data_IF_053270129918
#
_entry.id   IF_053270129918
#
_cell.length_a   1.000
_cell.length_b   1.000
_cell.length_c   1.000
_cell.angle_alpha   90.00
_cell.angle_beta   90.00
_cell.angle_gamma   90.00
#
_symmetry.space_group_name_H-M   'P 1'
#
loop_
_entity.id
_entity.type
_entity.pdbx_description
1 polymer ?
#
# COMPACT_ATOMS: atom_id res chain seq x y z
N UNK A 1 -34.09 3.09 -14.53
CA UNK A 1 -33.08 3.42 -13.78
C UNK A 1 -31.76 2.68 -14.70
N UNK A 2 -30.77 3.09 -15.31
CA UNK A 2 -29.83 1.97 -15.70
C UNK A 2 -29.10 1.04 -14.93
N UNK A 3 -29.07 -0.38 -15.92
CA UNK A 3 -28.66 -1.42 -14.96
C UNK A 3 -27.05 -0.93 -14.85
N UNK A 4 -26.58 -1.71 -13.87
CA UNK A 4 -25.22 -1.22 -13.06
C UNK A 4 -24.18 -1.90 -13.90
N UNK A 5 -24.52 -2.73 -14.74
CA UNK A 5 -23.55 -3.17 -15.88
C UNK A 5 -23.55 -2.84 -17.34
N UNK A 6 -24.53 -2.07 -17.60
CA UNK A 6 -24.45 -1.06 -18.51
C UNK A 6 -23.38 0.55 -18.44
N UNK A 7 -23.28 0.80 -17.49
CA UNK A 7 -22.19 1.42 -16.81
C UNK A 7 -20.51 1.13 -17.10
N UNK A 8 -20.64 -0.57 -17.33
CA UNK A 8 -19.22 -0.62 -17.53
C UNK A 8 -19.12 -1.16 -19.57
N UNK A 9 -20.60 -0.93 -20.23
CA UNK A 9 -20.38 -1.16 -21.59
C UNK A 9 -19.26 -0.17 -22.55
N UNK A 10 -19.30 1.28 -21.72
CA UNK A 10 -18.18 2.32 -22.71
C UNK A 10 -17.04 1.86 -22.45
N UNK A 11 -16.42 1.26 -21.03
CA UNK A 11 -14.88 0.71 -20.51
C UNK A 11 -14.71 -0.68 -21.04
N UNK A 12 -15.77 -1.07 -22.00
CA UNK A 12 -15.20 -2.81 -22.44
C UNK A 12 -15.37 -2.79 -23.92
N UNK A 13 -15.84 -1.46 -24.83
CA UNK A 13 -15.86 -1.20 -25.87
C UNK A 13 -14.62 -1.12 -26.43
N UNK A 14 -13.29 -0.86 -26.31
CA UNK A 14 -12.27 -0.63 -27.16
C UNK A 14 -10.94 -1.60 -26.35
N UNK A 15 -9.91 -1.85 -27.34
CA UNK A 15 -9.06 -2.65 -27.04
C UNK A 15 -9.21 -4.43 -26.78
N UNK A 16 -8.47 -4.94 -26.55
CA UNK A 16 -8.77 -6.17 -26.03
C UNK A 16 -8.16 -6.17 -24.26
N UNK A 17 -9.25 -7.07 -23.59
CA UNK A 17 -8.55 -6.90 -22.23
C UNK A 17 -8.28 -8.54 -22.11
N UNK A 18 -7.55 -8.79 -20.92
CA UNK A 18 -6.37 -9.61 -20.69
C UNK A 18 -7.57 -10.58 -18.90
N UNK A 19 -7.59 -9.50 -18.12
CA UNK A 19 -8.14 -9.25 -17.58
C UNK A 19 -9.52 -9.52 -17.17
N UNK A 20 -10.11 -11.22 -16.74
CA UNK A 20 -11.38 -11.56 -16.62
C UNK A 20 -11.98 -11.12 -15.14
N UNK A 21 -12.81 -9.86 -15.25
CA UNK A 21 -13.65 -9.75 -13.67
C UNK A 21 -14.90 -10.85 -13.09
N UNK A 22 -15.17 -10.18 -12.34
CA UNK A 22 -16.82 -11.30 -12.08
C UNK A 22 -17.72 -10.91 -13.92
N UNK A 23 -18.42 -12.26 -13.64
CA UNK A 23 -19.13 -11.98 -14.48
C UNK A 23 -20.82 -11.48 -14.37
N UNK A 24 -21.43 -10.90 -15.51
CA UNK A 24 -22.77 -9.88 -14.61
C UNK A 24 -23.67 -10.08 -14.15
N UNK A 25 -23.80 -11.54 -14.29
CA UNK A 25 -25.46 -11.99 -13.24
C UNK A 25 -24.50 -12.06 -11.76
N UNK A 26 -22.92 -12.22 -11.88
CA UNK A 26 -22.05 -11.94 -9.80
C UNK A 26 -22.19 -10.59 -9.88
N UNK A 27 -22.37 -9.77 -10.60
CA UNK A 27 -22.02 -8.31 -10.35
C UNK A 27 -23.55 -7.81 -10.36
N UNK A 28 -24.48 -7.85 -10.69
CA UNK A 28 -25.96 -7.81 -10.70
C UNK A 28 -26.39 -8.09 -8.77
N UNK A 29 -25.82 -9.87 -8.64
CA UNK A 29 -26.46 -10.65 -7.23
C UNK A 29 -25.34 -9.38 -6.41
N UNK A 30 -23.95 -8.97 -6.49
CA UNK A 30 -23.85 -8.61 -4.89
C UNK A 30 -23.85 -7.02 -5.62
N UNK A 31 -24.01 -6.78 -6.39
CA UNK A 31 -24.40 -4.85 -6.51
C UNK A 31 -25.94 -5.00 -5.47
N UNK A 32 -27.00 -5.89 -5.73
CA UNK A 32 -28.20 -6.17 -5.04
C UNK A 32 -28.01 -6.29 -3.40
N UNK A 33 -26.71 -6.59 -2.68
CA UNK A 33 -26.61 -7.06 -1.26
C UNK A 33 -25.18 -5.90 -0.94
N UNK A 34 -24.26 -5.32 -1.69
CA UNK A 34 -23.31 -4.31 -1.12
C UNK A 34 -23.28 -2.97 -1.94
N UNK A 35 -23.72 -1.89 -1.55
CA UNK A 35 -23.82 -1.01 -2.14
C UNK A 35 -22.43 -0.28 -2.40
N UNK A 36 -21.36 -0.56 -1.86
CA UNK A 36 -19.89 -0.53 -2.40
C UNK A 36 -19.97 -0.99 -3.75
N UNK A 37 -20.08 -2.28 -4.41
CA UNK A 37 -19.54 -2.45 -5.66
C UNK A 37 -20.28 -1.68 -6.59
N UNK A 38 -21.76 -0.66 -6.73
CA UNK A 38 -22.75 0.03 -7.41
C UNK A 38 -21.88 1.41 -7.22
N UNK A 39 -21.45 1.56 -6.41
CA UNK A 39 -20.46 3.01 -6.11
C UNK A 39 -19.16 3.05 -6.59
N UNK A 40 -18.43 1.44 -6.80
CA UNK A 40 -16.91 1.70 -7.56
C UNK A 40 -17.56 2.01 -8.83
N UNK A 41 -18.66 1.02 -9.81
CA UNK A 41 -19.13 1.05 -10.93
C UNK A 41 -19.55 2.73 -11.54
N UNK A 42 -20.28 3.28 -10.46
CA UNK A 42 -20.47 4.86 -10.79
C UNK A 42 -19.05 5.57 -10.85
N UNK A 43 -18.12 5.25 -10.11
CA UNK A 43 -17.11 6.12 -9.66
C UNK A 43 -16.26 5.45 -11.39
N UNK A 44 -15.91 4.32 -11.34
CA UNK A 44 -15.09 4.34 -12.66
C UNK A 44 -15.76 4.86 -13.87
N UNK A 45 -17.01 4.72 -14.37
CA UNK A 45 -17.89 5.00 -15.36
C UNK A 45 -17.68 6.73 -15.35
N UNK A 46 -17.77 7.63 -14.14
CA UNK A 46 -17.25 9.05 -14.19
C UNK A 46 -15.77 9.78 -14.69
N UNK A 47 -14.83 8.50 -14.03
CA UNK A 47 -13.16 8.95 -14.30
C UNK A 47 -13.33 8.16 -15.73
N UNK A 48 -13.61 7.53 -16.32
CA UNK A 48 -13.78 6.66 -17.64
C UNK A 48 -13.94 8.19 -18.23
N UNK A 49 -14.70 8.75 -18.15
CA UNK A 49 -15.29 10.30 -19.05
C UNK A 49 -14.23 11.14 -19.02
N UNK A 50 -13.61 11.46 -17.88
CA UNK A 50 -12.02 12.65 -17.46
C UNK A 50 -10.80 12.05 -18.12
N UNK A 51 -10.92 10.12 -18.26
CA UNK A 51 -9.43 9.48 -18.92
C UNK A 51 -9.56 9.73 -20.27
N UNK A 52 -11.36 9.66 -20.77
CA UNK A 52 -11.15 9.54 -22.36
C UNK A 52 -11.12 11.16 -23.15
N UNK A 53 -11.07 12.16 -22.02
CA UNK A 53 -11.16 13.60 -22.57
C UNK A 53 -9.62 14.22 -22.51
N UNK A 54 -8.62 13.15 -21.28
CA UNK A 54 -7.42 13.71 -21.13
C UNK A 54 -6.54 12.99 -21.98
N UNK A 55 -6.88 11.65 -22.03
CA UNK A 55 -6.10 10.44 -22.44
C UNK A 55 -6.55 9.52 -23.43
N UNK A 56 -7.53 10.32 -24.54
CA UNK A 56 -8.19 9.43 -25.38
C UNK A 56 -7.56 8.08 -26.50
N UNK A 57 -6.06 8.24 -26.43
CA UNK A 57 -5.15 7.49 -27.20
C UNK A 57 -4.98 5.88 -26.41
N UNK A 58 -5.05 5.79 -24.86
CA UNK A 58 -5.03 5.31 -23.88
C UNK A 58 -6.20 4.14 -23.85
N UNK A 59 -7.66 4.42 -24.39
CA UNK A 59 -8.20 3.97 -24.12
C UNK A 59 -8.17 3.02 -25.36
N UNK A 60 -7.81 3.28 -26.06
CA UNK A 60 -7.95 2.42 -27.46
C UNK A 60 -7.03 1.01 -27.32
N UNK A 61 -5.74 1.24 -26.59
CA UNK A 61 -4.83 0.01 -26.47
C UNK A 61 -5.08 -1.23 -26.10
N UNK A 62 -4.93 -2.04 -26.24
CA UNK A 62 -4.63 -3.55 -25.39
C UNK A 62 -4.73 -3.15 -23.38
N UNK A 63 -5.22 -4.24 -23.42
CA UNK A 63 -4.67 -3.85 -21.40
C UNK A 63 -3.30 -4.12 -21.41
N UNK A 64 -2.70 -5.40 -21.95
CA UNK A 64 -1.10 -5.18 -22.06
C UNK A 64 -0.41 -3.88 -22.82
N UNK A 65 -0.57 -3.25 -22.85
CA UNK A 65 0.05 -2.12 -23.87
C UNK A 65 -0.26 -0.51 -22.71
N UNK A 66 -1.88 -0.62 -22.19
CA UNK A 66 -2.03 -0.06 -21.36
C UNK A 66 -1.50 -0.10 -19.66
N UNK A 67 -0.96 -0.93 -19.64
CA UNK A 67 -0.03 -1.02 -18.53
C UNK A 67 1.28 -0.64 -18.38
N UNK A 68 1.49 -0.81 -19.50
CA UNK A 68 3.24 -0.70 -19.65
C UNK A 68 2.75 1.09 -20.46
N UNK A 69 2.12 1.78 -20.59
CA UNK A 69 1.50 3.33 -21.00
C UNK A 69 2.04 3.73 -19.44
N UNK A 70 0.98 3.35 -19.09
CA UNK A 70 0.97 4.07 -17.62
C UNK A 70 2.09 4.08 -16.66
N UNK A 71 2.71 2.96 -16.75
CA UNK A 71 4.47 2.53 -16.26
C UNK A 71 5.12 3.15 -16.62
N UNK A 72 5.20 3.84 -17.86
CA UNK A 72 6.51 4.05 -18.32
C UNK A 72 7.22 5.51 -17.93
N UNK A 73 6.77 5.86 -16.99
CA UNK A 73 7.62 6.91 -15.97
C UNK A 73 8.06 6.87 -14.95
N UNK A 74 8.30 5.43 -14.81
CA UNK A 74 7.96 5.11 -13.26
C UNK A 74 9.47 3.99 -13.54
N UNK A 75 10.15 3.70 -12.41
CA UNK A 75 11.45 2.87 -12.51
C UNK A 75 10.67 1.81 -11.59
N UNK A 76 9.92 0.72 -12.26
CA UNK A 76 9.46 -0.56 -11.61
C UNK A 76 10.79 -1.24 -10.91
N UNK A 77 10.65 -1.67 -9.71
CA UNK A 77 11.53 -2.78 -9.24
C UNK A 77 10.95 -3.92 -8.55
N UNK A 78 9.80 -4.17 -9.22
CA UNK A 78 9.53 -5.71 -9.51
C UNK A 78 9.86 -6.45 -10.89
N UNK A 79 9.57 -7.56 -11.07
CA UNK A 79 9.80 -7.88 -12.19
C UNK A 79 8.57 -7.99 -13.02
N UNK A 80 8.49 -7.75 -14.34
CA UNK A 80 7.26 -7.28 -15.43
C UNK A 80 6.61 -8.43 -15.13
N UNK A 81 6.50 -9.72 -14.80
CA UNK A 81 5.55 -10.86 -14.79
C UNK A 81 5.03 -10.73 -13.00
N UNK A 82 5.53 -10.04 -12.53
CA UNK A 82 5.18 -9.68 -10.98
C UNK A 82 3.82 -8.52 -10.79
N UNK A 83 3.96 -7.47 -11.93
CA UNK A 83 2.95 -6.80 -12.04
C UNK A 83 1.37 -7.05 -12.32
N UNK A 84 0.47 -6.19 -11.69
CA UNK A 84 -0.78 -6.34 -12.08
C UNK A 84 -0.97 -6.29 -13.77
N UNK A 85 -1.50 -7.11 -14.35
CA UNK A 85 -1.91 -7.43 -15.66
C UNK A 85 -3.31 -5.81 -16.31
N UNK A 86 -3.25 -5.26 -15.37
CA UNK A 86 -4.18 -4.22 -15.36
C UNK A 86 -3.81 -2.92 -14.70
N UNK A 87 -5.23 -1.81 -15.58
CA UNK A 87 -4.79 -0.78 -15.06
C UNK A 87 -6.36 -0.44 -13.93
N UNK A 88 -5.85 0.12 -12.62
CA UNK A 88 -7.52 0.49 -11.62
C UNK A 88 -7.68 1.90 -12.03
N UNK A 89 -9.03 1.41 -12.62
CA UNK A 89 -9.73 2.68 -12.78
C UNK A 89 -10.50 3.67 -11.55
N UNK A 90 -11.03 2.62 -10.93
CA UNK A 90 -12.11 3.28 -9.34
C UNK A 90 -12.13 2.42 -8.58
N UNK A 91 -12.01 2.11 -7.59
CA UNK A 91 -12.47 1.42 -6.52
C UNK A 91 -13.30 1.87 -5.14
N UNK A 92 -13.79 1.03 -4.13
CA UNK A 92 -14.97 1.43 -2.96
C UNK A 92 -14.74 0.14 -2.07
N UNK A 93 -14.86 -0.11 -0.75
CA UNK A 93 -14.64 -1.09 -0.09
C UNK A 93 -14.07 -2.08 -0.60
N UNK A 94 -13.91 -3.26 -1.13
CA UNK A 94 -13.22 -4.53 -1.26
C UNK A 94 -13.17 -4.12 -2.66
N UNK A 95 -14.11 -3.43 -3.70
CA UNK A 95 -14.13 -3.46 -4.98
C UNK A 95 -13.71 -2.79 -5.82
N UNK A 96 -12.78 -3.31 -7.18
CA UNK A 96 -12.15 -2.64 -8.11
C UNK A 96 -12.53 -2.34 -9.54
N UNK A 97 -12.62 -1.89 -9.91
CA UNK A 97 -13.37 -1.84 -11.64
C UNK A 97 -12.13 -1.25 -12.12
N UNK A 98 -11.45 -2.03 -13.05
CA UNK A 98 -10.39 -2.08 -14.24
C UNK A 98 -10.76 -0.75 -15.38
N UNK A 99 -9.65 -0.03 -16.06
CA UNK A 99 -9.82 0.73 -17.13
C UNK A 99 -10.53 -0.41 -18.41
N UNK A 100 -10.45 -1.03 -18.29
CA UNK A 100 -11.38 -2.04 -19.38
C UNK A 100 -12.55 -2.41 -18.63
N UNK A 101 -13.05 -2.37 -17.74
CA UNK A 101 -14.22 -2.67 -17.24
C UNK A 101 -14.76 -3.82 -16.61
N UNK A 102 -13.09 -4.55 -16.54
CA UNK A 102 -13.55 -5.75 -15.30
C UNK A 102 -13.43 -5.67 -13.63
N UNK A 103 -14.77 -6.27 -13.51
CA UNK A 103 -14.84 -5.91 -11.61
C UNK A 103 -14.43 -7.20 -10.83
N UNK A 104 -13.34 -6.72 -10.17
CA UNK A 104 -12.51 -7.50 -9.24
C UNK A 104 -13.09 -7.13 -7.54
N UNK A 105 -12.97 -8.34 -7.11
CA UNK A 105 -12.69 -7.98 -5.27
C UNK A 105 -11.22 -7.85 -5.14
N UNK A 106 -10.72 -7.10 -4.44
CA UNK A 106 -9.02 -6.87 -3.62
C UNK A 106 -9.69 -7.48 -2.68
N UNK A 107 -8.54 -8.46 -2.39
CA UNK A 107 -8.61 -9.11 -1.14
C UNK A 107 -7.25 -8.04 -0.35
N UNK A 108 -6.93 -7.01 -0.66
CA UNK A 108 -6.23 -6.09 0.29
C UNK A 108 -4.55 -6.00 0.09
N UNK A 109 -4.69 -6.89 -1.03
CA UNK A 109 -2.66 -7.14 -1.49
C UNK A 109 -1.97 -6.75 -0.18
N UNK A 110 -1.25 -7.79 0.18
CA UNK A 110 -0.09 -7.11 1.34
C UNK A 110 -0.24 -6.70 2.50
N UNK A 111 -2.22 -6.56 2.99
CA UNK A 111 -2.29 -6.35 4.02
C UNK A 111 -2.64 -4.93 3.99
N UNK A 112 -2.57 -4.17 3.18
CA UNK A 112 -2.36 -2.67 2.90
C UNK A 112 -3.48 -1.84 3.45
N UNK A 113 -4.76 -2.69 2.72
CA UNK A 113 -6.05 -2.46 2.51
C UNK A 113 -6.98 -2.69 3.63
N UNK A 114 -6.47 -2.92 4.75
CA UNK A 114 -7.64 -3.29 6.03
C UNK A 114 -8.90 -2.83 6.24
N UNK A 115 -9.03 -1.52 5.56
CA UNK A 115 -10.32 -0.50 5.52
C UNK A 115 -10.84 -0.60 4.22
N UNK A 116 -10.57 -1.47 3.04
CA UNK A 116 -10.54 -1.32 1.81
C UNK A 116 -10.32 -0.07 1.11
N UNK A 117 -10.95 0.52 -0.26
CA UNK A 117 -10.49 1.22 -1.11
C UNK A 117 -11.58 2.31 -0.23
N UNK A 118 -10.92 4.01 -0.17
CA UNK A 118 -11.76 4.86 -0.40
C UNK A 118 -12.46 5.15 0.97
N UNK A 119 -11.75 4.43 2.13
CA UNK A 119 -12.66 4.31 3.51
C UNK A 119 -13.36 5.55 4.45
N UNK A 120 -14.31 6.18 3.92
CA UNK A 120 -15.09 7.33 3.89
C UNK A 120 -15.02 7.91 5.53
N UNK A 121 -14.96 7.14 6.35
CA UNK A 121 -13.98 7.92 8.15
C UNK A 121 -12.70 7.97 7.83
N UNK A 122 -11.96 7.79 6.84
CA UNK A 122 -10.44 7.96 7.17
C UNK A 122 -10.24 9.43 6.21
N UNK A 123 -11.08 8.92 5.16
CA UNK A 123 -11.12 10.36 3.93
C UNK A 123 -11.96 11.62 4.72
N UNK A 124 -13.13 11.46 5.24
CA UNK A 124 -13.62 12.56 6.15
C UNK A 124 -12.40 13.02 7.07
N UNK A 125 -11.98 12.42 7.89
CA UNK A 125 -10.74 13.10 9.05
C UNK A 125 -9.59 13.56 8.32
N UNK A 126 -8.88 12.96 7.03
CA UNK A 126 -7.97 13.43 6.30
C UNK A 126 -8.44 15.08 5.51
N UNK A 127 -9.74 15.31 4.83
CA UNK A 127 -10.32 16.39 4.86
C UNK A 127 -10.64 17.49 5.72
N UNK A 128 -10.64 17.00 6.91
CA UNK A 128 -10.01 18.32 8.10
C UNK A 128 -8.93 19.13 8.06
N UNK A 129 -9.22 20.64 8.56
CA UNK A 129 -8.34 21.44 8.79
C UNK A 129 -6.98 20.89 9.97
N UNK A 130 -5.84 20.64 9.52
CA UNK A 130 -4.64 20.16 10.26
C UNK A 130 -3.91 21.50 10.43
N UNK A 131 -3.29 22.12 11.63
CA UNK A 131 -2.11 22.53 11.56
C UNK A 131 -1.03 22.22 11.15
N UNK A 132 -0.32 22.31 10.27
CA UNK A 132 0.93 21.66 9.17
C UNK A 132 1.62 23.20 9.27
N UNK A 133 3.04 22.16 10.37
CA UNK A 133 4.20 23.14 10.79
C UNK A 133 5.21 22.21 10.65
N UNK A 134 6.62 22.95 11.08
CA UNK A 134 7.49 22.01 10.86
C UNK A 134 7.50 20.52 11.72
N UNK A 135 8.21 19.32 11.82
CA UNK A 135 8.39 18.93 12.89
C UNK A 135 9.01 18.96 14.25
N UNK A 136 9.90 20.60 14.23
CA UNK A 136 10.03 20.59 15.89
C UNK A 136 9.20 21.45 16.41
N UNK A 137 8.06 21.79 15.57
CA UNK A 137 6.53 22.78 15.99
C UNK A 137 5.76 21.74 16.95
N UNK A 138 5.22 21.39 18.19
CA UNK A 138 4.38 20.64 18.93
C UNK A 138 3.06 20.88 18.15
N UNK A 139 2.15 19.78 18.17
CA UNK A 139 0.98 19.95 17.95
C UNK A 139 -0.15 18.98 18.66
N UNK A 140 -1.07 19.56 18.77
CA UNK A 140 -2.25 18.53 19.82
C UNK A 140 -2.93 17.61 18.92
N UNK A 141 -2.27 17.51 17.54
CA UNK A 141 -2.85 16.35 16.66
C UNK A 141 -1.79 15.20 16.74
N UNK A 142 -0.41 15.40 17.13
CA UNK A 142 0.21 14.74 17.65
C UNK A 142 0.41 13.85 19.03
N UNK A 143 -0.27 15.00 20.23
CA UNK A 143 -1.05 14.20 21.52
C UNK A 143 -1.89 13.26 21.23
N UNK A 144 -2.58 13.65 20.69
CA UNK A 144 -4.16 12.73 19.80
C UNK A 144 -3.62 11.67 19.59
N UNK A 145 -2.90 11.65 18.49
CA UNK A 145 -2.43 10.43 17.84
C UNK A 145 -1.36 9.47 18.61
N UNK A 146 -0.32 9.99 19.88
CA UNK A 146 0.47 9.07 20.54
C UNK A 146 -0.99 8.63 21.93
N UNK A 147 -2.02 9.08 22.25
CA UNK A 147 -2.82 8.73 23.21
C UNK A 147 -3.78 7.81 22.65
N UNK A 148 -4.22 7.95 20.97
CA UNK A 148 -4.71 6.81 20.41
C UNK A 148 -3.86 5.18 20.48
N UNK A 149 -2.66 5.64 19.92
CA UNK A 149 -1.59 4.47 19.76
C UNK A 149 -1.64 3.71 20.92
N UNK A 150 -1.16 4.24 21.89
CA UNK A 150 -1.02 3.94 23.39
C UNK A 150 -2.68 2.81 23.47
N UNK A 151 -3.82 3.69 23.72
CA UNK A 151 -4.98 2.67 23.67
C UNK A 151 -5.03 1.54 22.81
N UNK A 152 -4.58 1.82 21.96
CA UNK A 152 -4.82 0.75 20.37
C UNK A 152 -3.87 -0.49 21.04
N UNK A 153 -2.83 -0.15 21.28
CA UNK A 153 -1.55 -1.22 21.16
C UNK A 153 -1.92 -1.96 22.88
N UNK A 154 -2.45 -1.04 24.11
CA UNK A 154 -2.59 -2.00 24.95
C UNK A 154 -3.84 -2.68 25.12
N UNK A 155 -4.84 -2.35 23.94
CA UNK A 155 -6.11 -2.79 24.36
C UNK A 155 -6.14 -4.59 24.74
N UNK A 156 -5.16 -5.07 24.27
CA UNK A 156 -5.26 -6.45 25.16
C UNK A 156 -4.34 -6.72 25.48
N UNK A 157 -3.67 -6.24 26.24
CA UNK A 157 -1.99 -6.32 27.73
C UNK A 157 -2.43 -4.85 28.39
N UNK A 158 -3.37 -4.98 28.96
CA UNK A 158 -3.40 -4.50 30.32
C UNK A 158 -2.72 -2.85 30.39
N UNK A 159 -2.30 -2.55 29.10
CA UNK A 159 -1.74 -1.28 28.81
C UNK A 159 -0.72 -1.44 27.95
N UNK A 160 -0.24 0.06 26.94
CA UNK A 160 0.89 -0.07 26.01
C UNK A 160 1.99 0.02 26.94
N UNK A 161 3.18 -0.93 26.68
CA UNK A 161 4.69 -0.84 26.96
C UNK A 161 5.51 -0.24 26.38
N UNK A 162 4.89 0.75 25.14
CA UNK A 162 6.06 1.71 24.59
C UNK A 162 5.79 2.89 25.48
N UNK A 163 6.90 4.08 25.63
CA UNK A 163 6.76 5.48 26.04
C UNK A 163 6.85 6.29 25.07
N UNK A 164 7.22 5.73 24.27
CA UNK A 164 7.07 6.99 22.92
C UNK A 164 7.41 6.15 21.38
N UNK A 165 7.03 6.82 20.18
CA UNK A 165 6.95 6.53 19.15
C UNK A 165 7.78 7.11 18.22
N UNK A 166 8.02 6.45 17.54
CA UNK A 166 8.63 7.20 15.80
C UNK A 166 7.53 7.06 14.51
N UNK A 167 7.82 7.96 13.99
CA UNK A 167 6.34 7.70 12.89
C UNK A 167 7.27 7.62 12.10
N UNK A 168 7.43 6.73 10.63
CA UNK A 168 8.36 6.90 9.20
C UNK A 168 7.39 6.40 8.13
N UNK A 169 7.96 7.10 6.67
CA UNK A 169 6.64 6.42 5.86
C UNK A 169 6.93 5.12 5.71
N UNK A 170 7.72 4.69 5.74
CA UNK A 170 7.86 3.07 5.38
C UNK A 170 8.31 1.87 6.29
N UNK A 171 7.50 0.58 6.57
CA UNK A 171 8.33 -0.28 7.11
C UNK A 171 9.92 -0.46 6.76
N UNK A 172 10.62 -0.41 5.77
CA UNK A 172 12.08 -0.55 5.60
C UNK A 172 12.94 0.66 6.19
N UNK A 173 12.16 2.17 6.10
CA UNK A 173 13.03 2.75 7.36
C UNK A 173 12.26 2.91 8.57
N UNK A 174 11.40 2.08 9.12
CA UNK A 174 11.56 2.11 10.21
C UNK A 174 12.20 0.43 11.32
N UNK A 175 12.84 -0.19 9.92
CA UNK A 175 13.78 -1.40 10.28
C UNK A 175 15.03 -0.70 10.46
N UNK A 176 15.43 -0.23 9.31
CA UNK A 176 17.00 1.01 9.54
C UNK A 176 16.91 1.71 10.54
N UNK A 177 16.26 2.27 11.05
CA UNK A 177 15.77 2.99 12.10
C UNK A 177 16.30 2.33 13.40
N UNK A 178 15.77 0.97 13.58
CA UNK A 178 15.46 -0.07 14.46
C UNK A 178 17.17 -0.64 14.37
N UNK A 179 17.31 -1.01 13.22
CA UNK A 179 18.66 -1.32 13.21
C UNK A 179 20.09 -0.55 13.77
N UNK A 180 19.98 0.83 13.68
CA UNK A 180 20.76 1.32 13.99
C UNK A 180 20.57 2.02 15.47
N UNK A 181 19.43 2.29 16.07
CA UNK A 181 19.20 1.69 17.75
C UNK A 181 20.07 0.82 18.23
N UNK A 182 19.54 -0.36 17.74
CA UNK A 182 20.27 -1.69 17.94
C UNK A 182 22.13 -1.62 17.83
N UNK A 183 22.92 -0.92 17.00
CA UNK A 183 23.80 -0.37 16.86
C UNK A 183 24.80 0.39 17.36
N UNK A 184 23.64 1.06 17.74
CA UNK A 184 24.42 2.04 19.09
C UNK A 184 24.29 1.57 20.33
N UNK A 185 23.15 1.00 20.82
CA UNK A 185 23.16 -0.22 21.60
C UNK A 185 24.23 -1.10 22.29
N UNK A 186 24.42 -1.92 20.82
CA UNK A 186 25.60 -3.02 20.67
C UNK A 186 26.95 -2.35 20.78
N UNK A 187 26.86 -0.92 20.29
CA UNK A 187 28.35 -0.21 20.63
C UNK A 187 28.56 0.36 21.94
N UNK A 188 27.41 0.61 22.88
CA UNK A 188 27.88 1.07 24.15
C UNK A 188 27.92 0.44 25.51
N UNK A 189 27.21 -1.02 24.74
CA UNK A 189 27.28 -2.57 25.93
C UNK A 189 29.05 -2.78 25.30
N UNK A 190 29.62 -2.80 24.14
CA UNK A 190 30.65 -3.71 23.82
C UNK A 190 32.01 -2.57 24.09
N UNK A 191 31.92 -1.36 23.62
CA UNK A 191 32.94 -0.59 24.27
C UNK A 191 33.82 -0.75 25.56
N UNK A 192 35.03 -0.69 25.04
CA UNK A 192 36.24 -0.72 26.26
C UNK A 192 35.90 0.24 27.79
N UNK A 193 35.74 -1.20 28.52
CA UNK A 193 34.89 -0.46 30.02
C UNK A 193 33.56 -0.64 30.12
N UNK A 194 33.22 -1.39 29.41
CA UNK A 194 31.63 -1.51 29.34
C UNK A 194 31.10 -2.99 29.82
N UNK A 195 30.07 -2.84 30.23
CA UNK A 195 29.20 -4.51 30.71
C UNK A 195 30.10 -5.79 29.72
N UNK A 196 30.09 -5.96 28.02
CA UNK A 196 30.14 -6.39 27.21
C UNK A 196 31.58 -6.38 26.29
N UNK A 197 32.29 -5.71 27.00
CA UNK A 197 33.70 -5.17 26.45
C UNK A 197 33.97 -6.52 25.44
N UNK A 198 34.95 -6.45 24.34
CA UNK A 198 35.24 -7.15 23.40
C UNK A 198 34.36 -8.22 22.86
N UNK A 199 33.43 -8.19 23.16
CA UNK A 199 32.57 -9.60 22.73
C UNK A 199 32.12 -9.11 21.54
N UNK A 200 32.07 -10.24 20.36
CA UNK A 200 31.30 -10.02 19.29
C UNK A 200 29.65 -9.70 19.53
N UNK A 201 28.75 -9.02 18.59
CA UNK A 201 27.86 -9.03 18.48
C UNK A 201 27.06 -9.90 17.24
N UNK A 202 26.29 -10.60 17.60
CA UNK A 202 25.87 -11.80 16.51
C UNK A 202 23.95 -11.07 16.02
N UNK A 203 24.01 -10.43 15.03
CA UNK A 203 22.47 -10.22 14.44
C UNK A 203 21.77 -12.00 14.31
N UNK A 204 20.58 -12.33 14.58
CA UNK A 204 19.49 -13.33 14.17
C UNK A 204 18.25 -12.54 13.82
N UNK A 205 18.23 -13.19 12.72
CA UNK A 205 17.00 -13.13 11.75
C UNK A 205 16.51 -14.36 11.51
N UNK A 206 15.04 -14.33 11.38
CA UNK A 206 14.03 -15.35 11.22
C UNK A 206 13.78 -15.43 9.50
N UNK A 207 14.29 -17.03 9.49
CA UNK A 207 14.25 -17.37 7.74
C UNK A 207 12.93 -16.79 7.39
N UNK A 208 13.20 -16.86 5.91
CA UNK A 208 11.86 -16.55 5.48
C UNK A 208 11.05 -15.11 5.63
N UNK A 209 12.00 -14.24 6.61
CA UNK A 209 11.35 -12.74 6.97
C UNK A 209 11.32 -12.33 5.51
N UNK A 210 10.96 -10.85 5.62
CA UNK A 210 10.60 -9.58 5.20
C UNK A 210 11.19 -8.57 6.14
N UNK A 211 12.28 -8.38 5.83
CA UNK A 211 12.86 -6.29 6.38
C UNK A 211 12.12 -5.24 5.58
N UNK A 212 12.33 -5.34 4.12
CA UNK A 212 12.70 -4.33 3.50
C UNK A 212 13.45 -4.72 2.84
N UNK A 213 13.88 -3.86 2.07
CA UNK A 213 14.27 -3.06 0.62
C UNK A 213 15.29 -2.65 0.32
N UNK A 214 15.70 -1.96 1.15
CA UNK A 214 16.50 -0.56 1.22
C UNK A 214 18.01 -0.63 2.45
N UNK A 215 19.13 -1.22 1.89
CA UNK A 215 19.87 -1.06 2.50
C UNK A 215 19.99 -1.82 3.38
N UNK A 216 19.83 -1.46 5.12
CA UNK A 216 20.28 -3.24 6.33
C UNK A 216 19.09 -3.74 6.45
N UNK A 217 17.86 -3.23 6.19
CA UNK A 217 16.27 -4.00 5.71
C UNK A 217 17.19 -5.31 4.73
N UNK A 218 17.23 -5.11 3.68
CA UNK A 218 17.38 -6.04 2.48
C UNK A 218 18.93 -6.94 2.88
N UNK A 219 19.54 -6.81 3.82
CA UNK A 219 20.56 -7.64 4.20
C UNK A 219 19.45 -9.09 5.24
N UNK A 220 18.60 -8.20 6.12
CA UNK A 220 17.67 -9.44 6.64
C UNK A 220 17.00 -9.98 6.17
N UNK A 221 16.07 -9.18 4.72
CA UNK A 221 15.37 -9.87 3.88
C UNK A 221 15.78 -11.29 2.87
N UNK A 222 14.85 -12.57 3.34
CA UNK A 222 15.71 -13.44 2.42
C UNK A 222 15.30 -13.42 1.19
N UNK A 223 14.22 -12.83 0.36
CA UNK A 223 13.65 -12.40 -0.64
C UNK A 223 14.62 -11.92 -1.16
N UNK A 224 15.73 -10.16 -0.84
CA UNK A 224 16.19 -9.37 -1.08
C UNK A 224 17.77 -9.65 -1.13
N UNK A 225 18.30 -10.30 -0.37
CA UNK A 225 19.50 -10.66 0.49
C UNK A 225 20.75 -10.84 -0.89
N UNK A 226 20.46 -11.84 -1.32
CA UNK A 226 21.00 -12.64 -2.65
C UNK A 226 21.22 -11.12 -3.44
N UNK A 227 20.71 -10.74 -4.00
CA UNK A 227 20.82 -9.78 -5.15
C UNK A 227 21.33 -8.49 -4.97
N UNK A 228 20.71 -7.85 -3.10
CA UNK A 228 21.19 -6.44 -2.71
C UNK A 228 22.93 -6.82 -2.33
N UNK A 229 23.38 -8.17 -1.69
CA UNK A 229 24.70 -8.42 -1.41
C UNK A 229 25.59 -8.46 -2.94
N UNK A 230 24.91 -8.88 -3.73
CA UNK A 230 25.69 -9.19 -5.18
C UNK A 230 26.09 -7.75 -5.61
N UNK A 231 25.71 -6.79 -5.83
CA UNK A 231 25.91 -5.68 -6.47
C UNK A 231 26.30 -4.72 -4.95
N UNK A 232 26.47 -5.35 -3.82
CA UNK A 232 27.57 -4.18 -2.73
C UNK A 232 29.04 -3.83 -3.42
N UNK A 233 29.35 -2.85 -3.27
CA UNK A 233 30.56 -2.20 -3.64
C UNK A 233 31.44 -2.77 -2.20
#
# INVERSE_FOLDING_TARGET
MAVVTDLLAPLRAHGKARTSGLADAAILDFAGRDPQLGEAIAAAAAEYEHVRAEFPELLGLDEDAQTLEVQSGFVNFYAHDAANPYVALAARGPWLVTLKGAVLYDTGGYGMLGFGHTPEKVMAAMARPQAVANIMTPSVSQLRFTRALKQEIGSTRGGCPYASFMCLNSGSESVSLAARIVDANAKTMTDPGARHAGKAIKRVVVKGAFHGRTDKPALYSDSSRKTYVQYLA
#
